data_IF_472229677881
#
_entry.id   IF_472229677881
#
_cell.length_a   1.000
_cell.length_b   1.000
_cell.length_c   1.000
_cell.angle_alpha   90.00
_cell.angle_beta   90.00
_cell.angle_gamma   90.00
#
_symmetry.space_group_name_H-M   'P 1'
#
loop_
_entity.id
_entity.type
_entity.pdbx_description
1 polymer ?
#
# COMPACT_ATOMS: atom_id res chain seq x y z
N UNK A 1 -17.88 18.01 5.01
CA UNK A 1 -17.54 17.13 6.10
C UNK A 1 -17.30 15.87 5.58
N UNK A 2 -16.00 14.86 5.12
CA UNK A 2 -15.83 14.15 4.94
C UNK A 2 -16.37 12.49 6.10
N UNK A 3 -17.01 11.46 5.14
CA UNK A 3 -17.61 10.83 5.96
C UNK A 3 -16.11 10.01 6.67
N UNK A 4 -16.82 9.49 7.72
CA UNK A 4 -15.95 8.18 8.07
C UNK A 4 -15.02 7.19 7.51
N UNK A 5 -13.73 7.02 7.47
CA UNK A 5 -13.12 6.51 6.37
C UNK A 5 -13.30 4.66 6.93
N UNK A 6 -13.71 4.30 7.90
CA UNK A 6 -14.01 3.05 8.45
C UNK A 6 -15.58 2.57 7.69
N UNK A 7 -16.39 4.05 8.08
CA UNK A 7 -17.62 3.76 7.43
C UNK A 7 -17.95 3.95 6.07
N UNK A 8 -16.63 4.31 4.86
CA UNK A 8 -16.76 4.09 3.61
C UNK A 8 -16.16 2.85 3.21
N UNK A 9 -14.99 2.42 3.99
CA UNK A 9 -14.24 1.01 3.74
C UNK A 9 -15.65 -0.02 4.11
N UNK A 10 -16.42 0.34 5.52
CA UNK A 10 -17.69 -0.75 5.21
C UNK A 10 -18.66 -0.61 4.24
N UNK A 11 -18.67 0.07 3.63
CA UNK A 11 -19.41 0.20 2.60
C UNK A 11 -19.23 -0.48 0.88
N UNK A 12 -17.47 0.16 1.17
CA UNK A 12 -17.18 -1.01 -0.15
C UNK A 12 -17.32 -2.51 0.19
N UNK A 13 -16.72 -2.90 1.67
CA UNK A 13 -16.60 -4.29 1.87
C UNK A 13 -18.46 -5.04 1.70
N UNK A 14 -18.98 -4.31 2.21
CA UNK A 14 -20.30 -4.80 1.46
C UNK A 14 -20.71 -5.27 0.40
N UNK A 15 -20.54 -4.42 -0.32
CA UNK A 15 -20.61 -4.32 -1.61
C UNK A 15 -20.03 -5.22 -2.58
N UNK A 16 -18.09 -5.56 -2.22
CA UNK A 16 -17.72 -6.87 -2.21
C UNK A 16 -18.22 -8.10 -1.84
N UNK A 17 -18.83 -8.29 -0.96
CA UNK A 17 -19.27 -9.24 0.14
C UNK A 17 -20.57 -10.02 -1.11
N UNK A 18 -21.33 -9.00 -1.85
CA UNK A 18 -22.02 -9.37 -2.22
C UNK A 18 -21.68 -9.77 -3.99
N UNK A 19 -20.62 -8.96 -4.11
CA UNK A 19 -19.79 -9.82 -5.51
C UNK A 19 -18.58 -10.21 -5.15
N UNK A 20 -19.52 -11.47 -4.33
CA UNK A 20 -18.11 -11.93 -3.66
C UNK A 20 -17.57 -12.95 -5.17
N UNK A 21 -18.31 -13.43 -5.57
CA UNK A 21 -18.13 -14.81 -7.10
C UNK A 21 -17.39 -13.74 -8.31
N UNK A 22 -17.92 -12.82 -8.44
CA UNK A 22 -17.34 -12.21 -9.62
C UNK A 22 -15.56 -11.52 -9.22
N UNK A 23 -15.52 -11.50 -8.02
CA UNK A 23 -14.18 -10.93 -6.89
C UNK A 23 -13.32 -12.15 -6.81
N UNK A 24 -14.32 -13.34 -7.12
CA UNK A 24 -12.79 -14.49 -6.04
C UNK A 24 -12.76 -14.54 -4.96
N UNK A 25 -13.93 -13.96 -4.11
CA UNK A 25 -13.81 -13.68 -2.87
C UNK A 25 -14.21 -15.10 -1.88
N UNK A 26 -14.03 -15.31 -0.44
CA UNK A 26 -14.34 -15.91 0.14
C UNK A 26 -14.66 -15.00 1.61
N UNK A 27 -16.34 -15.42 1.92
CA UNK A 27 -16.53 -14.44 3.31
C UNK A 27 -17.08 -15.68 4.29
N UNK A 28 -16.03 -15.71 5.50
CA UNK A 28 -16.68 -16.67 6.80
C UNK A 28 -16.70 -15.68 8.06
N UNK A 29 -17.45 -16.05 8.47
CA UNK A 29 -17.55 -15.69 10.09
C UNK A 29 -16.65 -16.15 11.19
N UNK A 30 -15.68 -15.59 11.67
CA UNK A 30 -14.96 -15.46 12.50
C UNK A 30 -15.31 -16.36 13.85
N UNK A 31 -14.92 -17.24 14.44
CA UNK A 31 -15.79 -17.83 15.88
C UNK A 31 -15.72 -16.76 16.86
N UNK A 32 -14.89 -15.42 16.60
CA UNK A 32 -15.28 -14.31 17.70
C UNK A 32 -16.05 -13.43 17.18
N UNK A 33 -17.14 -13.59 16.05
CA UNK A 33 -17.76 -12.82 15.38
C UNK A 33 -17.55 -12.04 14.09
N UNK A 34 -16.26 -11.56 14.12
CA UNK A 34 -16.04 -10.49 13.15
C UNK A 34 -16.22 -11.36 11.41
N UNK A 35 -16.39 -10.57 10.76
CA UNK A 35 -15.91 -10.77 9.56
C UNK A 35 -14.85 -10.98 8.84
N UNK A 36 -14.60 -11.61 7.98
CA UNK A 36 -13.35 -12.40 7.51
C UNK A 36 -13.65 -12.52 6.18
N UNK A 37 -12.70 -11.68 4.97
CA UNK A 37 -13.13 -11.52 3.52
C UNK A 37 -11.18 -12.28 3.15
N UNK A 38 -11.20 -13.31 2.43
CA UNK A 38 -10.10 -13.87 2.09
C UNK A 38 -10.63 -13.71 0.45
N UNK A 39 -9.14 -12.82 0.26
CA UNK A 39 -8.76 -12.59 -1.41
C UNK A 39 -7.59 -13.78 -1.61
N UNK A 40 -7.15 -14.56 -1.24
CA UNK A 40 -6.30 -15.48 -1.89
C UNK A 40 -5.37 -16.54 -1.02
N UNK A 41 -6.20 -16.49 0.33
CA UNK A 41 -5.61 -18.05 1.01
C UNK A 41 -6.10 -19.04 0.58
N UNK A 42 -7.40 -19.23 0.96
CA UNK A 42 -8.36 -20.12 0.24
C UNK A 42 -8.93 -19.50 -1.04
N UNK A 43 -9.50 -18.66 -1.20
CA UNK A 43 -9.56 -17.79 -2.14
C UNK A 43 -9.13 -17.92 -3.18
N UNK A 44 -10.02 -18.08 -4.65
CA UNK A 44 -8.87 -17.75 -5.73
C UNK A 44 -8.60 -16.29 -6.10
N UNK A 45 -8.69 -15.38 -5.53
CA UNK A 45 -8.60 -13.96 -5.90
C UNK A 45 -8.24 -13.57 -6.84
N UNK A 46 -7.23 -12.49 -7.10
CA UNK A 46 -7.52 -12.60 -8.53
C UNK A 46 -6.82 -10.82 -8.86
N UNK A 47 -6.67 -10.09 -9.98
CA UNK A 47 -6.22 -9.01 -10.19
C UNK A 47 -7.78 -8.25 -9.72
N UNK A 48 -9.13 -8.69 -10.00
CA UNK A 48 -10.06 -7.75 -9.69
C UNK A 48 -10.42 -7.64 -7.87
N UNK A 49 -9.85 -8.59 -6.85
CA UNK A 49 -10.18 -8.74 -5.74
C UNK A 49 -8.36 -7.91 -5.22
N UNK A 50 -7.72 -8.11 -6.36
CA UNK A 50 -6.64 -6.99 -5.34
C UNK A 50 -6.75 -5.34 -5.76
N UNK A 51 -7.61 -5.10 -6.70
CA UNK A 51 -8.13 -3.86 -7.19
C UNK A 51 -9.23 -3.58 -5.88
N UNK A 52 -10.14 -4.08 -5.39
CA UNK A 52 -11.03 -3.98 -4.65
C UNK A 52 -10.37 -4.02 -3.56
N UNK A 53 -9.40 -4.42 -2.85
CA UNK A 53 -8.61 -4.42 -1.89
C UNK A 53 -7.45 -3.49 -1.94
N UNK A 54 -7.46 -2.83 -2.95
CA UNK A 54 -6.63 -1.63 -2.67
C UNK A 54 -7.91 -0.37 -2.29
N UNK A 55 -8.32 -0.37 -2.96
CA UNK A 55 -9.60 0.50 -3.00
C UNK A 55 -10.11 0.34 -1.37
N UNK A 56 -10.52 -0.61 -0.99
CA UNK A 56 -10.44 -0.42 0.68
C UNK A 56 -10.00 -0.35 1.72
N UNK A 57 -8.09 -0.92 1.24
CA UNK A 57 -7.21 0.24 1.93
C UNK A 57 -7.01 1.42 1.83
N UNK A 58 -7.27 2.42 0.41
CA UNK A 58 -8.04 3.58 0.41
C UNK A 58 -8.67 4.60 0.99
N UNK A 59 -9.60 3.33 1.64
CA UNK A 59 -10.91 3.62 2.34
C UNK A 59 -11.47 4.12 1.41
N UNK A 60 -11.72 4.10 0.21
CA UNK A 60 -12.52 4.48 -0.96
C UNK A 60 -12.43 6.04 -1.20
N UNK A 61 -11.25 6.56 -0.95
CA UNK A 61 -10.87 7.80 -1.45
C UNK A 61 -9.84 7.73 -2.29
N UNK A 62 -9.46 6.87 -2.87
CA UNK A 62 -8.78 6.73 -4.42
C UNK A 62 -9.67 5.50 -5.36
N UNK A 63 -9.24 5.65 -6.40
CA UNK A 63 -9.31 4.54 -7.69
C UNK A 63 -8.25 4.00 -8.00
N UNK A 64 -8.85 2.91 -9.04
CA UNK A 64 -7.90 1.98 -9.75
C UNK A 64 -8.18 1.78 -10.56
N UNK A 65 -6.85 1.65 -11.32
CA UNK A 65 -7.33 0.47 -12.94
C UNK A 65 -6.32 0.22 -13.25
N UNK A 66 -6.38 -0.56 -14.14
CA UNK A 66 -5.34 -1.94 -14.34
C UNK A 66 -5.30 -1.61 -15.82
N UNK A 67 -3.97 -1.52 -16.67
CA UNK A 67 -3.84 -1.56 -17.86
C UNK A 67 -1.88 -2.06 -18.04
N UNK A 68 -2.10 -2.32 -19.51
CA UNK A 68 -0.64 -2.78 -19.53
C UNK A 68 0.30 -1.52 -20.07
N UNK A 69 1.50 -1.35 -19.62
CA UNK A 69 2.24 -0.05 -19.61
C UNK A 69 3.39 -0.81 -20.45
N UNK A 70 4.05 0.58 -20.72
CA UNK A 70 5.74 0.01 -21.48
C UNK A 70 6.57 0.34 -20.39
N UNK A 71 7.42 0.04 -19.88
CA UNK A 71 9.00 -0.08 -19.64
C UNK A 71 10.14 -0.73 -20.38
N UNK A 72 10.14 0.47 -21.26
CA UNK A 72 11.35 0.28 -22.71
C UNK A 72 10.78 -0.76 -23.68
N UNK A 73 11.32 -1.81 -23.78
CA UNK A 73 11.20 -2.99 -24.78
C UNK A 73 10.36 -4.12 -23.94
N UNK A 74 9.65 -3.97 -22.74
CA UNK A 74 9.10 -4.47 -21.73
C UNK A 74 7.32 -4.44 -21.48
N UNK A 75 6.40 -4.82 -22.26
CA UNK A 75 4.87 -4.52 -21.85
C UNK A 75 4.42 -5.26 -20.69
N UNK A 76 4.50 -4.33 -19.17
CA UNK A 76 3.71 -5.22 -18.04
C UNK A 76 2.03 -4.70 -17.62
N UNK A 77 1.92 -5.49 -17.16
CA UNK A 77 0.10 -5.30 -16.60
C UNK A 77 0.51 -4.37 -14.95
N UNK A 78 -0.21 -3.27 -15.16
CA UNK A 78 0.46 -2.05 -14.61
C UNK A 78 -0.87 -1.66 -13.22
N UNK A 79 -0.66 -1.69 -12.11
CA UNK A 79 -2.32 -0.82 -11.93
C UNK A 79 -1.80 0.42 -11.43
N UNK A 80 -2.84 1.53 -11.88
CA UNK A 80 -2.73 3.19 -12.09
C UNK A 80 -3.66 3.13 -10.58
N UNK A 81 -3.17 3.97 -9.80
CA UNK A 81 -4.31 4.81 -8.69
C UNK A 81 -4.01 5.83 -8.69
N UNK A 82 -5.43 6.46 -8.36
CA UNK A 82 -5.51 8.23 -7.85
C UNK A 82 -6.19 8.56 -6.75
N UNK A 83 -6.03 9.84 -6.11
CA UNK A 83 -6.72 10.69 -5.04
C UNK A 83 -6.72 11.88 -5.15
N UNK A 84 -7.91 12.51 -4.73
CA UNK A 84 -7.99 13.66 -4.69
C UNK A 84 -7.77 14.06 -2.82
N UNK A 85 -7.67 12.84 -1.91
CA UNK A 85 -7.20 12.92 -0.63
C UNK A 85 -6.51 12.27 -0.28
N UNK A 86 -5.16 12.30 -0.70
CA UNK A 86 -3.69 12.08 -0.62
C UNK A 86 -2.83 11.86 0.80
N UNK A 87 -3.14 12.76 1.69
CA UNK A 87 -2.65 12.43 3.14
C UNK A 87 -3.42 11.09 3.76
N UNK A 88 -4.71 11.29 3.51
CA UNK A 88 -5.83 10.53 4.37
C UNK A 88 -5.99 9.04 3.54
N UNK A 89 -6.19 9.03 2.37
CA UNK A 89 -6.47 7.67 1.62
C UNK A 89 -4.94 6.69 1.56
N UNK A 90 -4.06 7.50 1.89
CA UNK A 90 -2.42 6.85 2.08
C UNK A 90 -2.37 6.68 3.40
N UNK A 91 -1.60 8.07 4.19
CA UNK A 91 -1.32 7.41 5.51
C UNK A 91 -2.12 7.73 6.66
N UNK A 92 -3.03 7.89 6.36
CA UNK A 92 -4.36 7.62 7.04
C UNK A 92 -5.05 6.45 6.88
N UNK A 93 -4.84 5.79 5.67
CA UNK A 93 -5.72 4.51 5.75
C UNK A 93 -4.59 3.48 5.32
N UNK A 94 -3.92 3.19 4.08
CA UNK A 94 -2.99 2.48 3.32
C UNK A 94 -2.03 2.24 3.99
N UNK A 95 -1.34 2.96 4.35
CA UNK A 95 -0.16 2.50 4.88
C UNK A 95 0.04 1.50 5.88
N UNK A 96 0.68 0.51 5.30
CA UNK A 96 0.96 -0.89 6.65
C UNK A 96 1.48 -0.72 7.59
N UNK A 97 1.39 0.78 8.80
CA UNK A 97 1.97 0.85 10.16
C UNK A 97 1.37 0.23 11.15
N UNK A 98 0.51 -0.81 11.17
CA UNK A 98 0.12 -1.56 12.13
C UNK A 98 0.54 -3.05 12.28
N UNK A 99 1.80 -3.45 13.11
CA UNK A 99 2.08 -4.91 13.73
C UNK A 99 0.83 -5.58 14.46
N UNK A 100 0.35 -6.10 13.88
CA UNK A 100 -0.25 -7.31 14.85
C UNK A 100 -0.15 -8.58 14.95
N UNK A 101 0.55 -8.69 15.84
CA UNK A 101 1.84 -9.19 16.71
C UNK A 101 0.67 -10.33 18.16
N UNK A 102 0.32 -11.25 18.10
CA UNK A 102 0.00 -11.77 19.35
C UNK A 102 1.10 -12.75 19.11
N UNK A 103 0.62 -14.23 20.06
CA UNK A 103 1.82 -14.98 20.76
C UNK A 103 1.58 -16.58 19.65
N UNK A 104 0.44 -16.31 18.88
CA UNK A 104 0.66 -17.19 17.76
C UNK A 104 0.33 -16.57 16.27
N UNK A 105 0.09 -15.65 16.27
CA UNK A 105 -0.28 -14.36 14.76
C UNK A 105 0.64 -13.90 14.89
N UNK A 106 1.25 -13.26 13.34
CA UNK A 106 2.17 -11.73 13.10
C UNK A 106 1.03 -11.51 11.60
N UNK A 107 1.02 -10.38 11.41
CA UNK A 107 0.75 -9.44 10.15
C UNK A 107 1.04 -8.03 10.21
N UNK A 108 1.37 -7.69 9.07
CA UNK A 108 1.25 -6.24 8.73
C UNK A 108 -0.12 -5.67 8.54
N UNK A 109 -0.66 -4.88 9.23
CA UNK A 109 -2.49 -4.15 9.17
C UNK A 109 -1.82 -3.03 8.62
N UNK A 110 -2.97 -2.69 7.31
CA UNK A 110 -3.21 -1.69 6.89
C UNK A 110 -4.75 -1.00 6.65
N UNK A 111 -5.26 -0.04 6.25
CA UNK A 111 -6.64 0.50 6.49
C UNK A 111 -7.00 1.13 7.10
N UNK A 112 -8.24 1.29 7.38
CA UNK A 112 -9.32 2.79 7.89
C UNK A 112 -8.89 2.66 9.00
N UNK A 113 -8.94 1.15 9.74
CA UNK A 113 -8.63 0.29 11.59
C UNK A 113 -7.91 1.22 12.08
N UNK A 114 -6.73 1.64 11.58
CA UNK A 114 -5.58 2.26 11.82
C UNK A 114 -6.20 3.84 12.17
N UNK A 115 -7.15 4.13 11.81
CA UNK A 115 -7.34 5.91 12.02
C UNK A 115 -8.18 5.65 13.43
N UNK A 116 -8.77 4.86 13.84
CA UNK A 116 -9.24 4.53 15.07
C UNK A 116 -8.19 4.21 16.15
N UNK A 117 -7.71 3.06 15.92
CA UNK A 117 -6.50 3.10 16.77
C UNK A 117 -4.92 3.25 16.77
N UNK A 118 -4.96 4.83 16.14
CA UNK A 118 -3.96 5.50 15.98
C UNK A 118 -2.89 4.82 15.14
N UNK A 119 -2.65 3.90 14.77
CA UNK A 119 -1.40 3.11 14.33
C UNK A 119 -0.19 3.45 13.47
N UNK A 120 0.35 4.47 13.30
CA UNK A 120 1.56 4.40 14.01
C UNK A 120 0.82 6.03 14.70
N UNK A 121 1.14 5.88 15.83
CA UNK A 121 0.65 7.68 16.65
C UNK A 121 1.23 9.03 16.12
N UNK A 122 2.31 8.59 15.41
CA UNK A 122 3.24 10.21 14.94
C UNK A 122 2.76 10.28 13.97
N UNK A 123 2.46 9.15 13.09
CA UNK A 123 1.69 9.62 11.38
C UNK A 123 0.59 10.31 11.65
N UNK A 124 -0.65 9.84 12.95
CA UNK A 124 -1.56 10.83 12.47
C UNK A 124 -1.55 12.12 13.49
N UNK A 125 -0.84 12.49 14.56
CA UNK A 125 -0.31 13.58 14.20
C UNK A 125 0.13 14.03 13.27
N UNK A 126 1.40 14.12 12.36
CA UNK A 126 1.44 14.58 11.24
C UNK A 126 0.55 15.06 10.58
N UNK A 127 -0.46 13.85 10.17
CA UNK A 127 -1.76 13.98 9.21
C UNK A 127 -2.82 15.40 10.24
N UNK A 128 -2.92 15.32 11.29
CA UNK A 128 -3.54 16.01 12.46
C UNK A 128 -5.47 15.74 11.90
N UNK A 129 -5.18 14.09 11.98
CA UNK A 129 -6.45 13.16 11.67
C UNK A 129 -6.32 11.79 13.17
N UNK A 130 -7.99 11.97 13.39
CA UNK A 130 -8.31 10.89 14.26
C UNK A 130 -9.90 10.62 13.85
N UNK A 131 -10.47 8.73 14.26
CA UNK A 131 -11.83 9.29 13.66
C UNK A 131 -12.15 8.42 15.17
N UNK A 132 -13.53 8.22 15.17
CA UNK A 132 -14.24 7.48 16.05
C UNK A 132 -15.31 6.79 15.12
N UNK A 133 -15.45 5.38 15.14
CA UNK A 133 -16.56 4.38 14.40
C UNK A 133 -16.61 3.37 15.42
N UNK A 134 -18.08 2.56 14.82
CA UNK A 134 -18.39 1.66 15.67
C UNK A 134 -17.72 0.53 14.78
N UNK A 135 -17.56 0.44 13.62
CA UNK A 135 -17.41 -0.62 13.14
C UNK A 135 -15.74 -0.29 12.47
N UNK A 136 -14.42 -1.26 12.36
CA UNK A 136 -13.06 -1.39 11.79
C UNK A 136 -12.98 -2.40 10.89
N UNK A 137 -12.69 -1.52 9.56
CA UNK A 137 -11.76 -2.26 8.50
C UNK A 137 -10.52 -1.99 8.54
N UNK A 138 -9.79 -3.59 8.27
CA UNK A 138 -8.81 -3.52 8.46
C UNK A 138 -7.92 -4.74 7.51
N UNK A 139 -7.07 -4.77 6.77
CA UNK A 139 -6.77 -5.50 5.88
C UNK A 139 -5.03 -5.74 5.93
N UNK A 140 -5.06 -7.69 5.98
CA UNK A 140 -3.75 -7.96 6.49
C UNK A 140 -3.34 -8.52 5.53
N UNK A 141 -2.08 -8.03 5.70
CA UNK A 141 -0.76 -9.28 4.17
C UNK A 141 -0.72 -10.32 5.27
N UNK A 142 -1.21 -11.32 5.21
CA UNK A 142 -0.99 -12.95 6.16
C UNK A 142 -0.53 -13.90 4.76
N UNK A 143 -0.09 -15.08 5.76
CA UNK A 143 -0.55 -16.76 4.65
C UNK A 143 -1.40 -16.96 5.56
N UNK A 144 -2.13 -16.28 6.40
CA UNK A 144 -2.94 -17.34 7.24
C UNK A 144 -4.22 -16.98 8.02
N UNK A 145 -4.93 -16.99 8.06
CA UNK A 145 -6.01 -16.29 8.98
C UNK A 145 -5.70 -15.94 10.54
N UNK A 146 -6.53 -14.66 10.88
CA UNK A 146 -6.17 -14.13 12.26
C UNK A 146 -6.96 -15.12 12.98
N UNK A 147 -6.07 -15.10 14.25
CA UNK A 147 -6.45 -16.28 15.44
C UNK A 147 -7.14 -15.12 16.44
N UNK A 148 -7.95 -16.36 17.04
CA UNK A 148 -9.03 -15.08 17.89
C UNK A 148 -8.55 -14.35 18.45
N UNK A 149 -7.24 -14.18 19.67
CA UNK A 149 -6.50 -13.83 20.23
C UNK A 149 -6.12 -12.01 18.89
N UNK A 150 -5.89 -12.40 18.31
CA UNK A 150 -5.00 -11.27 16.99
C UNK A 150 -6.74 -10.33 16.92
N UNK A 151 -7.82 -11.37 16.89
CA UNK A 151 -9.13 -10.34 16.54
C UNK A 151 -9.71 -9.80 17.78
N UNK A 152 -9.41 -10.70 19.02
CA UNK A 152 -9.72 -9.64 20.24
C UNK A 152 -8.65 -8.39 20.78
N UNK A 153 -7.51 -8.70 20.48
CA UNK A 153 -6.30 -7.64 20.19
C UNK A 153 -6.77 -6.24 19.20
N UNK A 154 -7.20 -6.64 17.90
CA UNK A 154 -7.83 -5.63 16.88
C UNK A 154 -9.00 -4.81 17.82
N UNK A 155 -9.79 -5.62 18.17
CA UNK A 155 -11.05 -5.20 18.52
C UNK A 155 -10.82 -3.66 19.76
N UNK A 156 -9.98 -4.75 21.33
CA UNK A 156 -9.52 -3.94 22.15
C UNK A 156 -9.05 -2.44 21.60
N UNK A 157 -7.79 -2.22 20.74
CA UNK A 157 -6.72 -0.92 20.25
C UNK A 157 -7.94 -0.36 19.10
N UNK A 158 -9.18 -0.74 19.03
CA UNK A 158 -10.42 -0.06 18.09
C UNK A 158 -11.31 0.37 18.60
N UNK A 159 -11.53 0.00 20.33
CA UNK A 159 -12.26 0.32 21.07
C UNK A 159 -14.07 -0.32 20.75
N UNK A 160 -14.01 -1.70 20.18
CA UNK A 160 -15.26 -1.93 19.76
C UNK A 160 -15.47 -3.32 20.09
N UNK A 161 -16.22 -4.11 19.47
CA UNK A 161 -16.73 -5.53 19.69
C UNK A 161 -16.04 -6.34 18.45
N UNK A 162 -15.80 -7.86 18.40
CA UNK A 162 -15.08 -8.42 17.39
C UNK A 162 -16.33 -8.61 16.14
N UNK A 163 -17.41 -8.29 16.51
CA UNK A 163 -18.65 -8.58 15.39
C UNK A 163 -18.77 -7.13 14.87
N UNK A 164 -17.79 -6.47 15.02
CA UNK A 164 -17.81 -4.99 13.98
C UNK A 164 -16.45 -4.46 13.50
N UNK A 165 -15.80 -6.02 13.68
CA UNK A 165 -14.23 -6.05 12.95
C UNK A 165 -14.69 -6.79 11.16
N UNK A 166 -14.21 -5.79 10.29
CA UNK A 166 -13.96 -6.74 9.38
C UNK A 166 -12.31 -6.81 8.85
N UNK A 167 -12.36 -7.50 8.40
CA UNK A 167 -11.00 -7.77 7.93
C UNK A 167 -10.61 -8.62 6.39
N UNK A 168 -9.68 -7.99 5.99
CA UNK A 168 -9.15 -8.29 4.45
C UNK A 168 -8.22 -9.20 4.52
N UNK A 169 -7.95 -10.15 4.01
CA UNK A 169 -6.58 -10.89 4.38
C UNK A 169 -5.61 -11.61 2.71
N UNK A 170 -4.67 -11.35 2.49
CA UNK A 170 -4.65 -11.97 0.84
C UNK A 170 -2.95 -12.17 1.04
N UNK A 171 -2.31 -13.13 1.29
CA UNK A 171 -0.62 -13.39 1.05
C UNK A 171 -0.14 -12.63 -0.17
N UNK A 172 1.17 -11.96 0.14
CA UNK A 172 2.01 -11.27 -0.61
C UNK A 172 2.24 -12.28 -1.68
N UNK A 173 2.17 -13.48 -1.85
CA UNK A 173 2.52 -14.66 -3.00
C UNK A 173 1.15 -14.57 -3.64
N UNK A 174 0.25 -14.38 -3.43
CA UNK A 174 -1.47 -14.47 -4.10
C UNK A 174 -1.59 -13.20 -4.98
N UNK A 175 -2.33 -13.66 -6.25
CA UNK A 175 -2.46 -12.80 -7.33
C UNK A 175 -3.25 -10.90 -6.76
N UNK A 176 -4.15 -11.30 -5.83
CA UNK A 176 -4.77 -10.10 -5.03
C UNK A 176 -3.44 -9.55 -4.43
N UNK A 177 -2.82 -10.27 -3.36
CA UNK A 177 -1.00 -9.36 -2.67
C UNK A 177 -0.51 -8.78 -3.94
N UNK A 178 -0.25 -9.48 -4.68
CA UNK A 178 0.87 -8.49 -5.53
C UNK A 178 -0.03 -7.00 -6.21
N UNK A 179 -1.09 -7.52 -6.51
CA UNK A 179 -1.92 -6.53 -7.31
C UNK A 179 -1.97 -5.36 -5.79
N UNK A 180 -2.65 -5.38 -4.95
CA UNK A 180 -2.26 -4.79 -3.52
C UNK A 180 -1.24 -3.68 -3.34
N UNK A 181 -0.25 -4.90 -3.19
CA UNK A 181 1.43 -3.86 -2.73
C UNK A 181 2.21 -3.18 -4.12
N UNK A 182 1.52 -3.74 -5.07
CA UNK A 182 2.21 -2.46 -6.31
C UNK A 182 1.02 -1.11 -6.45
N UNK A 183 -0.29 -1.46 -5.77
CA UNK A 183 -1.21 -0.39 -5.28
C UNK A 183 -0.92 0.54 -4.05
N UNK A 184 0.22 0.58 -3.64
CA UNK A 184 0.70 1.28 -2.40
C UNK A 184 1.72 2.12 -3.22
N UNK A 185 1.89 2.07 -4.60
CA UNK A 185 2.78 3.35 -5.58
C UNK A 185 2.59 4.74 -5.04
N UNK A 186 0.89 5.34 -4.97
CA UNK A 186 1.34 6.36 -4.31
C UNK A 186 1.34 6.37 -3.08
N UNK A 187 0.90 5.98 -2.26
CA UNK A 187 1.26 5.74 -0.57
C UNK A 187 2.75 5.91 -0.69
N UNK A 188 3.63 5.16 -0.86
CA UNK A 188 4.67 4.53 -1.12
C UNK A 188 5.81 6.59 -1.38
N UNK A 189 4.86 7.15 -2.21
CA UNK A 189 5.47 8.40 -2.93
C UNK A 189 5.33 9.14 -1.66
N UNK A 190 4.94 9.58 -1.43
CA UNK A 190 3.54 10.52 0.04
C UNK A 190 4.66 9.84 1.02
N UNK A 191 4.91 8.95 1.50
CA UNK A 191 5.08 8.37 3.09
C UNK A 191 6.94 8.64 2.66
N UNK A 192 7.70 8.89 1.55
CA UNK A 192 8.92 9.25 1.37
C UNK A 192 8.99 10.13 1.44
N UNK A 193 8.33 11.68 0.81
CA UNK A 193 8.06 13.23 0.63
C UNK A 193 8.03 13.53 1.81
N UNK A 194 7.07 12.42 2.99
CA UNK A 194 6.60 12.75 4.39
C UNK A 194 8.08 12.14 5.52
N UNK A 195 9.22 11.10 4.97
CA UNK A 195 10.00 11.09 6.08
C UNK A 195 11.22 11.91 5.21
N UNK A 196 11.60 12.71 3.99
CA UNK A 196 12.41 13.78 4.11
C UNK A 196 11.50 15.47 4.33
N UNK A 197 10.49 15.15 5.32
CA UNK A 197 10.12 16.73 6.23
C UNK A 197 9.01 17.08 5.31
N UNK A 198 8.74 16.80 4.13
CA UNK A 198 7.40 17.47 3.39
C UNK A 198 6.33 17.54 4.27
N UNK A 199 5.30 18.32 4.44
CA UNK A 199 4.41 18.56 5.35
C UNK A 199 2.90 17.16 4.20
N UNK A 200 2.45 16.31 4.58
CA UNK A 200 1.72 15.63 3.68
C UNK A 200 0.85 16.54 3.40
N UNK A 201 -0.05 17.23 4.66
CA UNK A 201 -1.41 17.94 4.33
C UNK A 201 -1.35 19.21 3.19
N UNK A 202 0.21 19.25 2.68
CA UNK A 202 0.37 20.18 1.33
C UNK A 202 0.05 19.43 -0.27
N UNK A 203 0.18 17.84 0.03
CA UNK A 203 -0.04 17.01 -1.18
C UNK A 203 -1.98 17.54 -1.39
N UNK A 204 -2.32 18.04 -2.47
CA UNK A 204 -3.19 18.19 -3.40
C UNK A 204 -4.34 16.77 -3.46
N UNK A 205 -3.37 16.44 -4.62
CA UNK A 205 -3.74 15.51 -5.50
C UNK A 205 -2.42 14.23 -5.98
N UNK A 206 -2.52 13.20 -5.65
CA UNK A 206 -1.42 12.15 -5.96
C UNK A 206 -2.05 11.19 -6.97
N UNK A 207 -1.44 10.46 -8.07
CA UNK A 207 -1.84 9.49 -9.03
C UNK A 207 -0.25 9.26 -9.08
N UNK A 208 -0.47 7.64 -9.76
CA UNK A 208 0.70 7.18 -9.87
C UNK A 208 0.33 5.91 -10.87
N UNK A 209 1.44 4.81 -11.01
CA UNK A 209 1.37 3.74 -11.60
C UNK A 209 2.96 2.76 -11.20
N UNK A 210 2.59 1.51 -10.90
CA UNK A 210 3.26 0.53 -10.73
C UNK A 210 2.87 -0.67 -11.51
N UNK A 211 3.89 -1.56 -11.69
CA UNK A 211 3.73 -2.82 -12.98
C UNK A 211 3.26 -4.17 -11.39
N UNK A 212 2.44 -4.77 -12.02
CA UNK A 212 2.05 -6.20 -11.19
C UNK A 212 3.01 -6.63 -11.60
N UNK A 213 3.44 -7.29 -9.90
CA UNK A 213 4.61 -8.17 -9.96
C UNK A 213 4.26 -9.59 -10.12
N UNK A 214 4.89 -10.29 -11.05
CA UNK A 214 4.38 -11.99 -11.13
C UNK A 214 4.20 -12.44 -9.78
N UNK A 215 3.50 -13.45 -9.29
CA UNK A 215 3.19 -14.26 -8.54
C UNK A 215 4.57 -15.11 -8.29
N UNK A 216 5.12 -15.16 -6.85
CA UNK A 216 6.25 -16.42 -6.37
C UNK A 216 5.58 -17.33 -5.73
N UNK A 217 5.69 -18.55 -5.38
CA UNK A 217 5.55 -19.63 -4.19
C UNK A 217 6.10 -19.57 -3.37
N UNK A 218 7.30 -18.49 -3.10
CA UNK A 218 7.98 -18.37 -1.97
C UNK A 218 7.47 -16.94 -1.27
N UNK A 219 7.24 -16.59 -0.36
CA UNK A 219 6.62 -15.42 0.25
C UNK A 219 7.75 -14.39 0.14
N UNK A 220 9.21 -15.06 0.83
CA UNK A 220 10.27 -13.58 0.78
C UNK A 220 10.41 -13.17 -0.75
N UNK A 221 10.32 -14.45 -1.57
CA UNK A 221 10.57 -13.98 -3.16
C UNK A 221 9.65 -12.95 -3.67
N UNK A 222 8.14 -13.61 -3.52
CA UNK A 222 7.31 -12.38 -3.91
C UNK A 222 6.88 -11.13 -3.53
N UNK A 223 7.89 -11.08 -1.99
CA UNK A 223 7.89 -9.48 -1.60
C UNK A 223 8.97 -9.00 -2.09
N UNK A 224 10.06 -9.76 -2.60
CA UNK A 224 11.02 -8.97 -3.38
C UNK A 224 10.73 -8.41 -4.49
N UNK A 225 9.76 -9.31 -5.10
CA UNK A 225 9.84 -8.87 -6.61
C UNK A 225 8.55 -7.46 -6.52
N UNK A 226 7.56 -7.26 -5.40
CA UNK A 226 6.54 -6.29 -5.56
C UNK A 226 6.89 -5.28 -4.97
N UNK A 227 8.02 -5.42 -4.05
CA UNK A 227 8.81 -4.14 -3.76
C UNK A 227 9.92 -3.90 -5.06
N UNK A 228 10.57 -4.73 -5.69
CA UNK A 228 11.31 -3.91 -6.83
C UNK A 228 10.22 -3.32 -7.97
N UNK A 229 9.45 -3.82 -7.85
CA UNK A 229 8.01 -3.22 -8.99
C UNK A 229 8.04 -1.66 -8.85
N UNK A 230 7.61 -1.24 -7.62
CA UNK A 230 7.96 0.04 -7.16
C UNK A 230 9.12 0.70 -7.34
N UNK A 231 10.19 -0.24 -6.56
CA UNK A 231 11.27 0.97 -6.51
C UNK A 231 12.05 0.94 -7.90
N UNK A 232 12.19 -0.22 -9.08
CA UNK A 232 12.08 -0.02 -10.40
C UNK A 232 11.50 0.55 -11.54
N UNK A 233 10.09 0.31 -11.43
CA UNK A 233 9.16 0.57 -11.95
C UNK A 233 7.99 1.55 -11.96
N UNK A 234 8.17 2.06 -10.60
CA UNK A 234 7.03 3.04 -9.58
C UNK A 234 7.19 4.10 -10.36
N UNK A 235 5.94 4.98 -10.74
CA UNK A 235 6.05 6.58 -11.46
C UNK A 235 4.51 7.22 -10.35
N UNK A 236 5.09 8.47 -9.80
CA UNK A 236 4.28 8.79 -9.24
C UNK A 236 4.08 10.49 -9.63
N UNK A 237 3.17 10.59 -9.57
CA UNK A 237 2.95 12.66 -10.21
C UNK A 237 2.28 13.18 -8.94
N UNK A 238 2.57 14.05 -8.43
CA UNK A 238 1.86 15.20 -7.20
C UNK A 238 1.79 16.53 -7.46
N UNK A 239 0.74 16.90 -7.03
CA UNK A 239 0.05 18.39 -6.83
C UNK A 239 0.19 19.19 -5.36
N UNK A 240 1.10 19.71 -5.25
CA UNK A 240 1.64 20.39 -3.91
C UNK A 240 1.48 22.00 -3.70
N UNK A 241 0.66 21.81 -2.58
CA UNK A 241 0.96 23.58 -1.88
C UNK A 241 2.56 23.70 -1.21
N UNK A 242 3.01 24.32 -1.98
CA UNK A 242 4.58 24.89 -0.89
C UNK A 242 5.08 26.41 -1.05
N UNK A 243 5.42 26.71 0.07
CA UNK A 243 6.16 28.35 0.18
C UNK A 243 6.87 28.47 -0.52
N UNK A 244 8.06 27.02 -0.46
CA UNK A 244 9.60 27.38 -0.76
C UNK A 244 9.78 26.06 -1.69
N UNK A 245 9.47 27.14 -3.07
CA UNK A 245 10.33 26.18 -4.78
C UNK A 245 11.67 25.50 -4.46
N UNK A 246 12.44 25.87 -3.97
CA UNK A 246 13.73 25.53 -4.08
C UNK A 246 14.22 24.35 -2.98
N UNK A 247 13.39 24.27 -1.62
CA UNK A 247 13.04 23.20 -0.71
C UNK A 247 12.59 22.28 -1.51
N UNK A 248 11.50 22.31 -2.01
CA UNK A 248 10.55 21.32 -2.92
C UNK A 248 11.85 20.73 -3.89
N UNK A 249 12.58 21.38 -4.89
CA UNK A 249 13.54 20.96 -6.00
C UNK A 249 14.02 19.64 -5.25
N UNK A 250 14.37 20.19 -3.91
CA UNK A 250 15.65 19.59 -3.11
C UNK A 250 15.38 17.80 -2.62
N UNK A 251 13.56 18.12 -2.27
CA UNK A 251 13.23 16.88 -1.59
C UNK A 251 12.72 15.83 -2.61
N UNK A 252 12.34 16.53 -3.55
CA UNK A 252 11.92 15.98 -4.99
C UNK A 252 13.15 15.05 -5.54
N UNK A 253 14.37 15.97 -5.73
CA UNK A 253 15.35 15.30 -6.01
C UNK A 253 16.36 14.00 -5.37
N UNK A 254 15.80 14.22 -4.03
CA UNK A 254 16.59 12.94 -2.97
C UNK A 254 15.24 11.76 -2.87
N UNK A 255 14.26 11.97 -3.01
CA UNK A 255 12.94 11.30 -3.07
C UNK A 255 13.00 9.84 -4.09
N UNK A 256 13.34 9.60 -5.01
CA UNK A 256 13.77 8.72 -5.82
C UNK A 256 13.81 7.29 -5.29
N UNK A 257 13.55 5.98 -5.29
CA UNK A 257 14.40 4.77 -4.90
C UNK A 257 15.87 5.08 -5.03
N UNK A 258 16.40 5.25 -6.45
CA UNK A 258 17.62 5.57 -6.67
C UNK A 258 18.67 6.33 -5.98
N UNK A 259 18.01 6.97 -5.10
CA UNK A 259 18.64 7.47 -3.56
C UNK A 259 19.18 6.96 -2.19
N UNK A 260 18.92 5.87 -2.66
CA UNK A 260 19.16 4.62 -1.70
C UNK A 260 20.45 3.84 -1.73
N UNK A 261 21.04 3.72 -0.34
CA UNK A 261 22.63 3.18 -0.81
C UNK A 261 22.46 1.76 -0.89
N UNK A 262 21.01 1.20 -1.23
CA UNK A 262 21.08 -0.25 -1.20
C UNK A 262 20.17 -0.15 -2.69
N UNK A 263 20.25 0.92 -3.41
CA UNK A 263 19.77 0.52 -4.85
C UNK A 263 20.75 0.05 -5.66
N UNK A 264 20.12 -0.54 -6.88
CA UNK A 264 20.85 -1.36 -7.79
C UNK A 264 20.85 -2.93 -7.96
N UNK A 265 19.96 -3.19 -6.57
CA UNK A 265 20.34 -4.76 -6.14
C UNK A 265 18.53 -4.92 -5.98
N UNK A 266 18.33 -6.75 -6.55
CA UNK A 266 17.38 -7.02 -6.56
C UNK A 266 17.01 -6.80 -4.52
N UNK A 267 15.89 -6.51 -4.65
CA UNK A 267 14.88 -5.94 -2.83
C UNK A 267 15.56 -7.72 -2.23
N UNK A 268 14.88 -8.80 -3.04
CA UNK A 268 14.80 -10.17 -2.07
C UNK A 268 16.68 -10.23 -1.34
N UNK A 269 17.84 -9.73 -2.46
CA UNK A 269 18.90 -9.90 -1.77
C UNK A 269 19.62 -8.65 -1.14
N UNK A 270 18.76 -7.86 -1.07
CA UNK A 270 18.94 -6.86 0.11
C UNK A 270 18.75 -6.97 1.39
N UNK A 271 17.39 -7.75 1.46
CA UNK A 271 16.50 -8.40 2.57
C UNK A 271 17.14 -9.44 3.06
N UNK A 272 17.70 -10.43 2.34
CA UNK A 272 18.57 -11.32 3.06
C UNK A 272 19.80 -11.28 3.15
N UNK A 273 20.20 -10.09 2.82
CA UNK A 273 22.01 -9.55 3.40
C UNK A 273 21.53 -8.98 4.92
N UNK A 274 19.99 -8.46 5.07
CA UNK A 274 19.50 -7.78 6.19
C UNK A 274 19.16 -8.44 7.34
N UNK A 275 19.53 -9.78 7.04
CA UNK A 275 18.80 -10.96 7.74
C UNK A 275 17.51 -10.95 8.09
N UNK A 276 17.14 -10.78 6.67
CA UNK A 276 15.11 -10.63 6.32
C UNK A 276 14.66 -9.08 8.34
N UNK A 277 15.21 -8.61 8.02
CA UNK A 277 15.03 -7.23 9.04
C UNK A 277 14.51 -6.20 7.84
N UNK A 278 13.94 -5.82 8.21
CA UNK A 278 13.21 -4.56 7.06
C UNK A 278 13.87 -3.10 8.05
N UNK A 279 14.10 -3.15 9.06
CA UNK A 279 14.59 -1.76 9.97
C UNK A 279 16.23 -1.98 9.38
N UNK A 280 16.84 -2.52 9.25
CA UNK A 280 17.82 -2.37 8.45
C UNK A 280 18.70 -2.36 6.71
N UNK A 281 17.25 -2.24 6.50
CA UNK A 281 16.81 -1.65 4.59
C UNK A 281 17.55 0.11 4.76
N UNK A 282 18.10 0.52 4.51
CA UNK A 282 17.56 1.63 3.55
C UNK A 282 16.18 1.94 3.73
N UNK A 283 15.07 2.92 4.54
CA UNK A 283 13.90 3.40 4.01
C UNK A 283 13.74 3.93 2.35
N UNK A 284 14.39 4.83 2.16
CA UNK A 284 14.79 5.11 1.00
C UNK A 284 14.70 4.19 -0.75
N UNK A 285 15.26 2.80 -0.26
CA UNK A 285 14.61 1.78 -0.98
C UNK A 285 13.24 1.34 -1.74
N UNK A 286 12.19 1.51 -0.35
CA UNK A 286 10.80 1.37 -0.40
C UNK A 286 10.07 2.80 -1.39
N UNK A 287 10.70 3.34 -2.03
CA UNK A 287 10.66 4.73 -2.69
C UNK A 287 9.95 4.53 -3.88
N UNK A 288 9.20 5.30 -4.48
CA UNK A 288 8.92 5.01 -6.46
C UNK A 288 10.51 5.24 -7.44
N UNK A 289 9.97 4.80 -8.49
CA UNK A 289 11.65 4.91 -9.44
C UNK A 289 11.55 6.28 -9.78
N UNK A 290 10.36 6.69 -9.98
CA UNK A 290 10.32 8.49 -10.48
C UNK A 290 9.17 9.18 -9.70
N UNK A 291 9.91 10.44 -9.25
CA UNK A 291 8.89 11.43 -8.83
C UNK A 291 8.24 12.75 -9.89
N UNK A 292 7.44 13.05 -9.79
CA UNK A 292 6.89 14.56 -10.44
C UNK A 292 6.18 15.49 -9.60
N UNK A 293 6.27 16.10 -9.60
CA UNK A 293 5.75 17.11 -8.42
C UNK A 293 5.82 18.70 -8.65
N UNK A 294 4.63 18.89 -8.83
CA UNK A 294 4.26 20.39 -9.53
C UNK A 294 3.44 21.19 -8.22
N UNK A 295 4.55 22.03 -8.14
CA UNK A 295 4.05 23.39 -6.83
C UNK A 295 3.19 23.94 -7.79
N UNK A 296 1.88 24.03 -7.38
CA UNK A 296 0.19 24.98 -8.00
C UNK A 296 0.73 26.46 -7.66
N UNK A 297 1.51 26.93 -6.79
CA UNK A 297 1.68 28.44 -6.33
C UNK A 297 2.41 28.80 -7.64
N UNK A 298 3.57 27.92 -8.16
CA UNK A 298 4.75 28.38 -8.93
C UNK A 298 4.04 28.10 -10.54
N UNK A 299 3.17 27.12 -10.62
CA UNK A 299 3.04 25.91 -12.02
C UNK A 299 4.68 25.26 -12.13
N UNK A 300 5.25 25.38 -11.52
CA UNK A 300 6.31 24.77 -11.54
C UNK A 300 6.65 23.06 -11.53
N UNK A 301 6.86 22.16 -12.37
CA UNK A 301 7.19 20.79 -11.99
C UNK A 301 8.27 19.90 -11.98
N UNK A 302 8.79 19.86 -10.52
CA UNK A 302 9.99 19.07 -10.72
C UNK A 302 9.79 18.02 -10.59
N UNK A 303 10.91 17.06 -11.29
CA UNK A 303 11.02 15.92 -11.66
C UNK A 303 12.29 15.15 -11.26
N UNK A 304 12.28 13.91 -10.96
CA UNK A 304 13.43 13.28 -10.70
C UNK A 304 13.53 11.69 -10.56
N UNK A 305 14.66 11.09 -10.67
CA UNK A 305 14.40 9.65 -10.91
C UNK A 305 14.12 8.59 -12.28
N UNK A 306 14.06 7.66 -12.45
CA UNK A 306 13.88 7.02 -13.68
C UNK A 306 14.03 5.51 -13.87
N UNK A 307 12.82 5.06 -14.71
CA UNK A 307 12.33 3.89 -14.36
C UNK A 307 13.97 2.61 -14.66
N UNK A 308 14.20 1.42 -14.26
CA UNK A 308 15.05 0.77 -14.37
C UNK A 308 14.78 -0.49 -14.78
N UNK A 309 14.76 -0.50 -16.30
CA UNK A 309 13.96 -2.11 -16.80
C UNK A 309 14.79 -2.80 -16.60
N UNK A 310 16.29 -3.29 -16.98
CA UNK A 310 16.88 -3.90 -16.63
C UNK A 310 16.82 -4.88 -15.76
N UNK A 311 16.76 -3.86 -13.97
CA UNK A 311 16.32 -4.35 -12.85
C UNK A 311 14.98 -5.05 -12.81
N UNK A 312 13.91 -4.52 -13.29
CA UNK A 312 12.31 -5.03 -13.48
C UNK A 312 12.44 -6.47 -14.78
N UNK A 313 13.32 -6.58 -15.10
CA UNK A 313 12.96 -7.51 -16.14
C UNK A 313 14.19 -8.76 -15.28
N UNK A 314 15.40 -8.49 -14.80
CA UNK A 314 16.04 -9.29 -13.64
C UNK A 314 15.20 -9.61 -12.62
N UNK A 315 14.13 -9.06 -11.64
CA UNK A 315 13.44 -9.26 -10.61
C UNK A 315 12.21 -10.14 -10.67
N UNK A 316 11.90 -9.66 -11.63
CA UNK A 316 10.36 -10.24 -12.23
C UNK A 316 10.80 -11.64 -12.96
N UNK A 317 11.77 -11.98 -13.19
CA UNK A 317 12.74 -13.05 -13.76
C UNK A 317 12.11 -13.13 -15.31
N UNK A 318 11.83 -11.97 -16.08
CA UNK A 318 11.36 -12.43 -17.44
C UNK A 318 12.01 -12.69 -18.42
N UNK A 319 12.13 -13.57 -18.61
CA UNK A 319 13.20 -14.61 -19.88
C UNK A 319 12.68 -14.60 -21.21
N UNK A 320 13.50 -14.28 -22.25
CA UNK A 320 12.66 -14.41 -23.63
C UNK A 320 12.77 -15.67 -24.00
N UNK A 321 11.55 -16.14 -24.67
CA UNK A 321 11.03 -17.13 -25.37
C UNK A 321 12.03 -17.79 -26.01
#
# INVERSE_FOLDING_TARGET
MLKSLNARAVSLVTWGIEHSEELGLLTEKHPTGATLIDLGIKAKGGIAAGRFMTEVCLAGLGKTSVTTMSYEDVALPSIHVETDFPALATLGSQFAGWQIKTSDYFAMGSGPARAIALKPKELYQKIDFSEKSENAVLVLEADHYPTEEAVKYVAEECETTPSKIYTLVAPTSSMAGSVQISGRIVESGIHRLTELGFDPKKILYGCGYAPIAPIHPRAAKAMGRTNDAIAYGGVTFYSVDSDDDTKLKELVHRAPSSASKDYGRPFYEVFKAASFDFYKIDPGLFAPATFAVTNIRTGVTHASGKINPTLLKQTMQLVPA
#
